data_IF_427639131086
#
_entry.id   IF_427639131086
#
_cell.length_a   1.000
_cell.length_b   1.000
_cell.length_c   1.000
_cell.angle_alpha   90.00
_cell.angle_beta   90.00
_cell.angle_gamma   90.00
#
_symmetry.space_group_name_H-M   'P 1'
#
loop_
_entity.id
_entity.type
_entity.pdbx_description
1 polymer ?
#
# COMPACT_ATOMS: atom_id res chain seq x y z
N UNK A 1 8.85 -68.97 18.81
CA UNK A 1 8.93 -67.26 19.32
C UNK A 1 9.12 -66.45 18.04
N UNK A 2 8.11 -66.04 17.93
CA UNK A 2 7.54 -65.40 16.36
C UNK A 2 7.79 -64.49 15.97
N UNK A 3 8.93 -64.27 14.97
CA UNK A 3 9.59 -61.98 15.12
C UNK A 3 8.27 -61.38 14.53
N UNK A 4 6.88 -61.99 14.02
CA UNK A 4 6.14 -61.41 13.75
C UNK A 4 5.24 -60.48 15.01
N UNK A 5 5.92 -60.61 16.16
CA UNK A 5 5.55 -59.50 17.79
C UNK A 5 5.87 -58.36 17.49
N UNK A 6 6.85 -58.41 17.38
CA UNK A 6 8.03 -57.61 17.48
C UNK A 6 7.99 -56.63 16.40
N UNK A 7 7.68 -56.85 15.42
CA UNK A 7 6.95 -55.73 14.13
C UNK A 7 6.05 -54.72 14.60
N UNK A 8 4.91 -55.40 15.48
CA UNK A 8 3.97 -54.65 15.33
C UNK A 8 4.21 -53.18 16.27
N UNK A 9 4.37 -52.83 17.07
CA UNK A 9 4.49 -52.08 17.95
C UNK A 9 5.89 -50.47 17.29
N UNK A 10 6.66 -51.56 16.27
CA UNK A 10 7.35 -50.28 15.17
C UNK A 10 6.22 -49.74 14.36
N UNK A 11 5.82 -50.39 13.77
CA UNK A 11 5.02 -50.35 12.99
C UNK A 11 3.61 -49.17 13.18
N UNK A 12 3.56 -49.26 13.72
CA UNK A 12 2.36 -48.49 15.16
C UNK A 12 3.04 -46.93 15.19
N UNK A 13 4.17 -47.39 15.55
CA UNK A 13 5.28 -46.05 15.26
C UNK A 13 5.34 -45.21 14.28
N UNK A 14 5.67 -45.87 13.10
CA UNK A 14 6.34 -45.33 12.00
C UNK A 14 4.43 -44.86 11.36
N UNK A 15 3.69 -45.70 11.57
CA UNK A 15 2.02 -44.82 10.82
C UNK A 15 1.85 -44.09 11.41
N UNK A 16 2.02 -43.91 13.19
CA UNK A 16 2.01 -42.68 14.05
C UNK A 16 2.68 -41.37 13.46
N UNK A 17 4.08 -41.50 12.93
CA UNK A 17 4.94 -40.27 12.48
C UNK A 17 4.55 -40.27 11.25
N UNK A 18 3.87 -41.02 10.21
CA UNK A 18 4.16 -40.78 9.05
C UNK A 18 2.02 -40.19 9.02
N UNK A 19 1.24 -40.27 9.84
CA UNK A 19 0.22 -39.43 9.88
C UNK A 19 0.49 -37.90 10.59
N UNK A 20 1.26 -38.19 11.99
CA UNK A 20 1.72 -36.71 12.10
C UNK A 20 2.66 -35.58 11.20
N UNK A 21 3.19 -36.21 10.07
CA UNK A 21 3.74 -35.68 9.16
C UNK A 21 2.66 -35.26 8.20
N UNK A 22 1.73 -35.77 7.68
CA UNK A 22 0.92 -35.31 6.97
C UNK A 22 0.12 -34.46 7.25
N UNK A 23 -0.39 -34.60 8.56
CA UNK A 23 -1.07 -33.49 9.52
C UNK A 23 -0.72 -32.11 9.68
N UNK A 24 1.14 -32.10 9.80
CA UNK A 24 1.91 -30.92 9.38
C UNK A 24 2.18 -30.49 8.27
N UNK A 25 2.06 -31.07 7.18
CA UNK A 25 1.99 -31.20 5.71
C UNK A 25 1.21 -30.83 5.25
N UNK A 26 -0.43 -30.94 5.45
CA UNK A 26 -1.64 -29.94 5.14
C UNK A 26 -1.54 -29.26 5.96
N UNK A 27 -1.45 -28.56 7.11
CA UNK A 27 -1.32 -27.44 7.80
C UNK A 27 -0.27 -26.50 7.23
N UNK A 28 0.74 -26.48 7.16
CA UNK A 28 2.06 -26.05 6.20
C UNK A 28 0.76 -25.83 4.48
N UNK A 29 0.83 -26.57 3.82
CA UNK A 29 0.83 -26.18 2.88
C UNK A 29 -1.11 -25.04 2.49
N UNK A 30 -2.22 -25.68 3.55
CA UNK A 30 -3.35 -24.67 3.99
C UNK A 30 -3.19 -23.25 4.45
N UNK A 31 -2.02 -23.18 5.44
CA UNK A 31 -1.24 -22.09 6.19
C UNK A 31 -0.31 -21.31 4.80
N UNK A 32 0.64 -21.70 4.46
CA UNK A 32 1.53 -21.02 3.37
C UNK A 32 1.44 -21.09 2.27
N UNK A 33 1.03 -22.25 1.76
CA UNK A 33 1.32 -22.68 0.30
C UNK A 33 0.27 -22.09 -0.36
N UNK A 34 -0.89 -22.72 0.00
CA UNK A 34 -2.29 -21.56 -0.57
C UNK A 34 -2.34 -20.35 -0.56
N UNK A 35 -2.22 -19.47 0.76
CA UNK A 35 -2.22 -17.99 0.38
C UNK A 35 -0.69 -17.49 -0.22
N UNK A 36 0.17 -17.76 -0.54
CA UNK A 36 1.44 -17.82 -1.24
C UNK A 36 0.77 -17.53 -2.40
N UNK A 37 0.52 -18.66 -2.48
CA UNK A 37 0.11 -19.31 -4.40
C UNK A 37 -1.05 -17.70 -4.68
N UNK A 38 -2.17 -17.83 -4.57
CA UNK A 38 -2.96 -16.61 -4.59
C UNK A 38 -2.52 -15.29 -4.59
N UNK A 39 -1.31 -15.21 -3.44
CA UNK A 39 -0.75 -13.95 -3.76
C UNK A 39 0.34 -13.80 -4.56
N UNK A 40 0.95 -14.69 -5.16
CA UNK A 40 1.92 -14.77 -6.36
C UNK A 40 0.81 -14.51 -7.33
N UNK A 41 0.07 -15.13 -7.87
CA UNK A 41 -1.25 -15.08 -8.76
C UNK A 41 -2.08 -14.16 -9.16
N UNK A 42 -2.75 -13.28 -7.72
CA UNK A 42 -3.01 -12.11 -7.92
C UNK A 42 -1.91 -10.89 -8.08
N UNK A 43 -0.85 -11.08 -8.30
CA UNK A 43 0.47 -9.92 -8.28
C UNK A 43 0.93 -9.81 -9.67
N UNK A 44 0.01 -11.34 -10.49
CA UNK A 44 0.74 -11.57 -11.97
C UNK A 44 0.45 -10.28 -12.96
N UNK A 45 -0.43 -9.37 -13.07
CA UNK A 45 -1.38 -8.36 -13.94
C UNK A 45 -0.97 -7.08 -13.02
N UNK A 46 0.00 -7.26 -11.81
CA UNK A 46 0.73 -5.83 -11.34
C UNK A 46 1.71 -5.54 -11.98
N UNK A 47 2.16 -3.99 -12.04
CA UNK A 47 3.16 -3.73 -12.35
C UNK A 47 4.93 -3.58 -11.47
N UNK A 48 5.70 -3.64 -12.01
CA UNK A 48 6.91 -3.87 -11.26
C UNK A 48 6.96 -3.11 -9.84
N UNK A 49 6.61 -1.74 -10.16
CA UNK A 49 6.22 -0.84 -9.12
C UNK A 49 5.09 -1.37 -8.25
N UNK A 50 3.96 -1.54 -8.32
CA UNK A 50 2.85 -2.24 -7.93
C UNK A 50 3.10 -3.00 -6.95
N UNK A 51 3.94 -4.41 -7.39
CA UNK A 51 4.55 -5.32 -6.48
C UNK A 51 5.29 -5.11 -5.83
N UNK A 52 6.42 -3.78 -5.79
CA UNK A 52 7.35 -3.12 -4.80
C UNK A 52 6.60 -2.95 -3.83
N UNK A 53 5.51 -1.97 -3.86
CA UNK A 53 4.32 -1.39 -3.11
C UNK A 53 4.16 -2.36 -2.01
N UNK A 54 3.50 -2.94 -2.55
CA UNK A 54 2.75 -4.08 -1.91
C UNK A 54 3.86 -4.82 -0.60
N UNK A 55 4.99 -5.42 -1.42
CA UNK A 55 5.97 -6.19 -0.80
C UNK A 55 6.27 -5.11 0.35
N UNK A 56 6.85 -3.89 0.04
CA UNK A 56 7.62 -3.43 0.96
C UNK A 56 6.79 -2.30 2.45
N UNK A 57 5.16 -1.86 1.58
CA UNK A 57 4.40 -1.43 2.79
C UNK A 57 3.01 -1.95 2.79
N UNK A 58 2.63 -3.00 2.06
CA UNK A 58 1.19 -3.75 2.29
C UNK A 58 0.64 -3.09 1.05
N UNK A 59 -0.40 -4.12 0.89
CA UNK A 59 -1.43 -3.84 0.05
C UNK A 59 -2.32 -2.58 -0.15
N UNK A 60 -2.86 -2.14 0.88
CA UNK A 60 -3.14 -0.46 0.98
C UNK A 60 -2.25 0.33 0.01
N UNK A 61 -1.15 0.50 0.63
CA UNK A 61 -0.14 1.46 -0.15
C UNK A 61 -0.17 1.28 -1.16
N UNK A 62 -0.07 0.25 -1.89
CA UNK A 62 0.20 -0.30 -3.23
C UNK A 62 -1.37 -0.05 -4.12
N UNK A 63 -2.35 -0.45 -3.11
CA UNK A 63 -3.54 0.06 -3.77
C UNK A 63 -3.95 1.45 -3.57
N UNK A 64 -3.32 2.29 -3.35
CA UNK A 64 -3.27 3.71 -2.95
C UNK A 64 -2.51 4.46 -3.74
N UNK A 65 -1.35 4.09 -4.26
CA UNK A 65 -0.50 4.52 -5.13
C UNK A 65 -0.85 4.34 -6.92
N UNK A 66 -1.45 2.84 -6.76
CA UNK A 66 -2.81 2.74 -8.24
C UNK A 66 -3.30 3.97 -8.23
N UNK A 67 -4.70 3.97 -7.58
CA UNK A 67 -5.26 5.03 -7.24
C UNK A 67 -5.23 6.49 -7.63
N UNK A 68 -3.81 6.68 -7.00
CA UNK A 68 -3.20 7.68 -7.40
C UNK A 68 -2.73 8.39 -8.77
N UNK A 69 -2.26 6.93 -9.58
CA UNK A 69 -2.04 7.30 -10.66
C UNK A 69 -3.44 6.89 -11.55
N UNK A 70 -4.46 6.67 -10.99
CA UNK A 70 -5.59 6.70 -12.12
C UNK A 70 -6.24 8.39 -11.63
N UNK A 71 -6.20 8.87 -10.71
CA UNK A 71 -7.07 10.18 -10.60
C UNK A 71 -5.95 10.91 -11.23
N UNK A 72 -4.67 11.18 -10.76
CA UNK A 72 -3.89 12.15 -11.24
C UNK A 72 -2.88 12.08 -12.80
N UNK A 73 -3.33 12.95 -13.59
CA UNK A 73 -2.54 12.69 -15.19
C UNK A 73 -1.29 12.66 -15.03
N UNK A 74 -0.24 12.42 -15.60
CA UNK A 74 0.84 12.06 -15.90
C UNK A 74 1.64 13.26 -15.77
N UNK A 75 1.11 14.46 -16.14
CA UNK A 75 1.58 15.76 -16.24
C UNK A 75 1.16 16.08 -15.05
N UNK A 76 0.05 16.18 -14.25
CA UNK A 76 -0.18 16.41 -13.11
C UNK A 76 1.06 17.21 -12.25
N UNK A 77 0.63 17.86 -11.32
CA UNK A 77 1.51 18.51 -10.25
C UNK A 77 1.03 17.39 -9.02
N UNK A 78 1.87 16.98 -8.34
CA UNK A 78 0.90 16.18 -7.17
C UNK A 78 1.81 17.05 -5.62
N UNK A 79 1.01 17.63 -4.45
CA UNK A 79 1.71 18.20 -3.20
C UNK A 79 1.82 16.91 -2.37
N UNK A 80 2.70 16.56 -1.89
CA UNK A 80 2.42 15.87 -0.58
C UNK A 80 2.74 16.40 0.70
N UNK A 81 1.57 15.68 1.75
CA UNK A 81 1.60 15.66 3.19
C UNK A 81 3.38 15.95 3.25
N UNK A 82 3.62 16.61 4.70
CA UNK A 82 4.79 16.87 5.62
C UNK A 82 4.74 15.26 6.12
N UNK A 83 6.32 14.26 6.45
CA UNK A 83 6.73 13.68 6.76
C UNK A 83 5.82 13.03 8.65
N UNK A 84 5.87 14.29 9.42
CA UNK A 84 5.10 14.52 10.39
C UNK A 84 3.88 14.35 9.96
N UNK A 85 2.94 14.58 9.18
CA UNK A 85 1.51 14.20 8.68
C UNK A 85 1.57 12.48 8.58
N UNK A 86 2.16 12.33 7.56
CA UNK A 86 2.74 10.90 7.37
C UNK A 86 3.63 10.18 6.91
N UNK A 87 4.34 9.50 7.52
CA UNK A 87 5.83 9.58 7.24
C UNK A 87 5.96 8.77 6.07
N UNK A 88 5.21 8.02 5.62
CA UNK A 88 5.44 7.19 4.33
C UNK A 88 5.22 8.20 3.26
N UNK A 89 3.69 9.38 3.00
CA UNK A 89 3.09 9.60 1.93
C UNK A 89 4.52 11.17 1.97
N UNK A 90 5.07 11.27 2.88
CA UNK A 90 5.59 12.61 3.33
C UNK A 90 7.05 12.45 2.63
N UNK A 91 7.67 11.20 2.55
CA UNK A 91 8.71 11.13 1.88
C UNK A 91 9.04 11.19 -0.01
N UNK A 92 9.21 12.45 -0.04
CA UNK A 92 9.27 12.83 -1.40
C UNK A 92 10.02 11.72 -2.48
N UNK A 93 11.39 11.28 -1.82
CA UNK A 93 12.08 9.90 -2.46
C UNK A 93 11.39 9.01 -2.58
N UNK A 94 10.73 8.09 -2.34
CA UNK A 94 10.15 7.44 -2.03
C UNK A 94 8.49 7.16 -2.82
N UNK A 95 7.79 8.87 -2.77
CA UNK A 95 6.82 8.65 -3.73
C UNK A 95 7.09 9.03 -4.59
N UNK A 96 8.36 9.63 -5.17
CA UNK A 96 8.92 9.73 -6.48
C UNK A 96 8.95 8.53 -7.54
N UNK A 97 9.64 7.38 -7.33
CA UNK A 97 9.90 6.15 -7.36
C UNK A 97 8.33 5.61 -8.16
N UNK A 98 7.53 5.86 -7.16
CA UNK A 98 6.18 5.23 -7.24
C UNK A 98 5.22 5.74 -8.27
N UNK A 99 5.12 7.59 -7.98
CA UNK A 99 4.17 8.31 -8.89
C UNK A 99 5.12 9.11 -10.15
N UNK A 100 6.32 8.63 -10.88
CA UNK A 100 6.95 8.88 -12.21
C UNK A 100 6.05 8.74 -13.21
N UNK A 101 5.31 9.55 -13.87
CA UNK A 101 6.04 10.59 -14.39
C UNK A 101 5.98 11.96 -13.22
N UNK A 102 4.68 11.72 -12.79
CA UNK A 102 4.09 13.30 -12.26
C UNK A 102 5.42 13.98 -11.54
N UNK A 103 5.11 15.44 -10.96
CA UNK A 103 6.26 16.31 -10.53
C UNK A 103 5.75 16.16 -9.38
N UNK A 104 6.35 16.05 -8.55
CA UNK A 104 6.03 15.83 -7.08
C UNK A 104 6.68 17.36 -5.94
N UNK A 105 5.53 18.40 -5.41
CA UNK A 105 5.54 19.37 -4.68
C UNK A 105 5.68 18.96 -3.27
N UNK A 106 6.36 19.30 -2.30
CA UNK A 106 6.46 19.78 -0.91
C UNK A 106 6.25 21.01 -0.40
N UNK A 107 5.57 21.00 0.50
CA UNK A 107 5.70 22.07 1.28
C UNK A 107 6.01 21.99 2.70
N UNK A 108 7.97 22.77 2.62
CA UNK A 108 8.82 22.19 3.31
C UNK A 108 8.29 23.31 4.91
N UNK A 109 7.57 23.97 5.37
CA UNK A 109 7.19 24.80 6.16
C UNK A 109 6.94 23.61 7.50
N UNK A 110 7.48 23.74 8.81
CA UNK A 110 6.89 23.21 10.10
C UNK A 110 5.92 24.13 10.27
N UNK A 111 5.67 25.39 10.07
CA UNK A 111 4.57 26.23 10.51
C UNK A 111 3.30 26.04 10.12
N UNK A 112 1.66 25.99 10.96
CA UNK A 112 0.87 25.54 10.00
C UNK A 112 0.60 26.82 9.25
N UNK A 113 0.63 27.59 9.18
CA UNK A 113 0.15 29.18 8.70
C UNK A 113 0.98 29.43 7.59
N UNK A 114 2.17 28.82 7.62
CA UNK A 114 3.15 28.80 6.37
C UNK A 114 3.00 27.74 5.24
N UNK A 115 2.22 26.68 5.66
CA UNK A 115 1.94 25.72 4.92
C UNK A 115 0.74 26.17 4.58
N UNK A 116 -0.33 26.24 5.14
CA UNK A 116 -1.48 26.76 4.80
C UNK A 116 -1.00 28.00 3.18
N UNK A 117 -0.08 28.80 3.52
CA UNK A 117 -0.15 29.45 2.59
C UNK A 117 0.70 29.15 1.10
N UNK A 118 1.57 28.06 1.72
CA UNK A 118 1.97 27.12 0.54
C UNK A 118 1.09 26.38 -0.49
N UNK A 119 0.06 25.93 0.58
CA UNK A 119 -0.89 25.00 -0.31
C UNK A 119 -1.89 25.91 -1.44
N UNK A 120 -2.60 26.97 -0.52
CA UNK A 120 -3.13 28.22 -1.35
C UNK A 120 -2.79 28.63 -2.44
N UNK A 121 -0.87 29.10 -2.63
CA UNK A 121 -0.35 29.30 -3.83
C UNK A 121 -0.12 28.56 -4.67
N UNK A 122 -0.57 27.18 -4.23
CA UNK A 122 -0.25 26.05 -5.56
C UNK A 122 -2.00 25.50 -6.05
N UNK A 123 -2.62 26.25 -5.15
CA UNK A 123 -4.19 25.48 -5.59
C UNK A 123 -4.46 25.42 -7.23
N UNK A 124 -3.59 25.58 -7.97
CA UNK A 124 -3.79 25.82 -9.43
C UNK A 124 -4.85 24.61 -10.36
N UNK A 125 -5.05 25.18 -11.46
CA UNK A 125 -5.87 24.36 -11.94
C UNK A 125 -5.57 22.40 -12.05
N UNK A 126 -4.35 22.18 -12.43
CA UNK A 126 -2.95 21.23 -12.71
C UNK A 126 -2.73 20.86 -11.82
N UNK A 127 -2.75 21.60 -10.35
CA UNK A 127 -2.78 20.61 -9.11
C UNK A 127 -3.18 20.07 -8.15
N UNK A 128 -2.93 19.06 -7.68
CA UNK A 128 -3.52 17.96 -6.64
C UNK A 128 -3.05 17.58 -5.68
N UNK A 129 -3.01 17.72 -4.50
CA UNK A 129 -3.07 17.30 -3.28
C UNK A 129 -3.27 15.72 -2.73
N UNK A 130 -2.38 15.22 -2.21
CA UNK A 130 -2.11 14.05 -1.31
C UNK A 130 -3.32 14.52 -0.12
N UNK A 131 -3.91 13.50 0.09
CA UNK A 131 -5.35 13.67 1.71
C UNK A 131 -4.69 12.58 2.13
N UNK A 132 -3.88 12.77 3.32
CA UNK A 132 -3.71 11.87 4.43
C UNK A 132 -3.21 12.66 5.93
N UNK A 133 -3.57 12.35 7.26
CA UNK A 133 -3.91 13.08 8.08
C UNK A 133 -4.89 14.50 8.35
N UNK A 134 -4.35 15.53 8.37
CA UNK A 134 -4.45 16.60 8.97
C UNK A 134 -4.11 17.51 7.12
N UNK A 135 -3.37 16.87 6.52
CA UNK A 135 -3.01 17.49 5.25
C UNK A 135 -3.80 17.12 3.77
N UNK A 136 -4.18 18.05 2.88
CA UNK A 136 -4.12 19.64 2.73
C UNK A 136 -4.79 20.09 4.18
N UNK A 137 -4.70 21.42 4.58
CA UNK A 137 -5.72 21.91 5.74
C UNK A 137 -6.97 21.95 4.66
N UNK A 138 -8.18 21.65 5.34
CA UNK A 138 -9.53 21.45 5.09
C UNK A 138 -9.65 22.91 4.33
N UNK A 139 -9.55 23.87 5.24
CA UNK A 139 -9.87 25.52 4.59
C UNK A 139 -8.95 26.10 3.63
N UNK A 140 -8.25 24.88 2.82
CA UNK A 140 -7.37 25.78 1.92
C UNK A 140 -7.73 24.53 0.48
N UNK A 141 -8.13 23.29 0.85
CA UNK A 141 -8.13 22.38 -0.17
C UNK A 141 -9.90 22.38 -0.69
N UNK A 142 -10.66 22.66 0.37
CA UNK A 142 -12.06 22.54 -0.48
C UNK A 142 -12.43 23.89 -1.00
N UNK A 143 -12.00 25.05 -0.73
CA UNK A 143 -11.94 26.23 -1.80
C UNK A 143 -12.50 25.97 -3.21
N UNK A 144 -11.06 25.32 -3.40
CA UNK A 144 -11.21 25.00 -4.98
C UNK A 144 -10.87 23.20 -5.64
N UNK A 145 -10.75 22.55 -4.37
CA UNK A 145 -10.67 20.79 -4.83
C UNK A 145 -11.64 20.00 -3.91
N UNK A 146 -12.05 18.99 -4.92
CA UNK A 146 -13.14 18.52 -4.40
C UNK A 146 -12.21 16.74 -3.82
N UNK A 147 -12.08 16.29 -2.69
CA UNK A 147 -11.88 15.14 -2.51
C UNK A 147 -12.41 13.93 -3.20
N UNK A 148 -11.63 13.31 -3.50
CA UNK A 148 -11.60 11.87 -3.72
C UNK A 148 -11.47 10.74 -2.80
N UNK A 149 -11.88 10.30 -2.15
CA UNK A 149 -11.17 9.56 -1.29
C UNK A 149 -11.03 8.11 -1.76
N UNK A 150 -9.67 7.44 -1.22
CA UNK A 150 -9.11 6.02 -1.30
C UNK A 150 -9.77 5.12 -0.31
N UNK A 151 -9.85 5.83 0.70
CA UNK A 151 -10.36 5.36 1.83
C UNK A 151 -10.04 5.86 3.28
N UNK A 152 -10.45 5.51 4.63
CA UNK A 152 -10.91 6.50 5.73
C UNK A 152 -9.54 7.20 5.96
N UNK A 153 -8.29 7.02 5.58
CA UNK A 153 -7.02 7.67 5.87
C UNK A 153 -6.39 8.44 5.32
N UNK A 154 -7.12 8.26 3.28
CA UNK A 154 -6.07 8.41 2.64
C UNK A 154 -7.09 8.98 1.09
N UNK A 155 -6.74 9.85 0.61
CA UNK A 155 -7.39 10.47 -0.66
C UNK A 155 -6.26 11.40 -1.14
N UNK A 156 -7.31 11.58 -2.80
CA UNK A 156 -6.36 12.59 -3.27
C UNK A 156 -7.56 14.04 -3.56
N UNK A 157 -7.00 15.50 -3.13
CA UNK A 157 -7.99 16.60 -3.90
C UNK A 157 -7.76 16.66 -5.49
N UNK A 158 -8.29 16.73 -5.69
CA UNK A 158 -8.38 17.09 -7.36
C UNK A 158 -8.92 18.30 -7.67
N UNK A 159 -9.03 18.99 -9.00
CA UNK A 159 -9.31 20.22 -9.82
C UNK A 159 -10.33 20.07 -9.66
N UNK A 160 -11.35 20.98 -8.88
CA UNK A 160 -13.20 20.83 -9.60
C UNK A 160 -12.94 21.20 -11.14
N UNK A 161 -13.85 20.03 -11.33
CA UNK A 161 -14.26 20.05 -12.63
C UNK A 161 -15.16 21.76 -12.85
N UNK A 162 -14.45 22.59 -14.16
CA UNK A 162 -15.58 23.71 -14.00
C UNK A 162 -16.97 23.29 -15.14
#
# INVERSE_FOLDING_TARGET
MTQSQADRPARVIVIGMAMAAAIQLFFLFRSNVIPLSLRVWNHRTLTAKERSAALAFGSDFAGFMRFTADVVPADGKLVLPRAAQDSTLGNIGLMQYFLIPRELINCPSSEPAEQEACVLQLSGADTYFLAAGSFPPASAAEKSKTLIPFNSKWGVYAPSPR
#
